data_IF_336437090144
#
_entry.id   IF_336437090144
#
_cell.length_a   1.000
_cell.length_b   1.000
_cell.length_c   1.000
_cell.angle_alpha   90.00
_cell.angle_beta   90.00
_cell.angle_gamma   90.00
#
_symmetry.space_group_name_H-M   'P 1'
#
loop_
_entity.id
_entity.type
_entity.pdbx_description
1 polymer ?
#
# COMPACT_ATOMS: atom_id res chain seq x y z
N UNK A 1 17.98 -7.01 11.52
CA UNK A 1 18.24 -6.16 10.49
C UNK A 1 18.08 -6.74 9.53
N UNK A 2 17.19 -6.40 8.44
CA UNK A 2 16.73 -7.08 7.15
C UNK A 2 17.03 -6.78 6.33
N UNK A 3 17.66 -5.93 5.96
CA UNK A 3 18.15 -4.98 4.78
C UNK A 3 19.94 -4.73 4.98
N UNK A 4 20.24 -4.98 3.97
CA UNK A 4 22.08 -4.25 4.15
C UNK A 4 22.48 -3.46 2.95
N UNK A 5 22.66 -2.60 2.69
CA UNK A 5 22.99 -1.49 1.70
C UNK A 5 24.35 -2.03 0.95
N UNK A 6 24.62 -1.87 0.15
CA UNK A 6 26.09 -1.77 -0.73
C UNK A 6 26.53 -0.38 -0.92
N UNK A 7 27.23 0.34 -0.19
CA UNK A 7 27.09 1.85 0.33
C UNK A 7 28.19 1.48 -1.48
N UNK A 8 28.83 1.15 -2.42
CA UNK A 8 29.74 0.71 -3.33
C UNK A 8 28.79 0.47 -4.56
N UNK A 9 27.65 0.51 -4.22
CA UNK A 9 26.89 0.70 -5.33
C UNK A 9 26.22 1.98 -5.46
N UNK A 10 25.82 2.13 -4.30
CA UNK A 10 24.51 3.19 -3.90
C UNK A 10 25.57 4.80 -4.09
N UNK A 11 26.41 4.48 -3.51
CA UNK A 11 27.37 6.20 -3.21
C UNK A 11 27.34 6.70 -4.30
N UNK A 12 26.54 8.30 -4.25
CA UNK A 12 26.74 9.95 -5.24
C UNK A 12 25.31 9.27 -6.10
N UNK A 13 24.74 8.30 -6.04
CA UNK A 13 23.81 7.59 -6.88
C UNK A 13 22.21 8.45 -7.19
N UNK A 14 21.69 8.62 -7.90
CA UNK A 14 20.25 8.72 -7.72
C UNK A 14 19.80 7.35 -7.96
N UNK A 15 18.87 6.93 -7.46
CA UNK A 15 18.23 5.69 -6.79
C UNK A 15 16.46 5.42 -6.97
N UNK A 16 16.16 4.47 -7.85
CA UNK A 16 14.91 4.30 -7.81
C UNK A 16 14.86 2.91 -7.21
N UNK A 17 13.83 2.96 -6.30
CA UNK A 17 13.29 2.09 -5.59
C UNK A 17 12.31 1.43 -5.64
N UNK A 18 11.66 0.37 -6.15
CA UNK A 18 10.39 -0.66 -6.57
C UNK A 18 10.06 -1.34 -5.12
N UNK A 19 8.68 -1.53 -4.63
CA UNK A 19 8.53 -1.73 -3.80
C UNK A 19 6.76 -2.04 -3.85
N UNK A 20 6.23 -3.64 -3.12
CA UNK A 20 5.21 -4.10 -3.53
C UNK A 20 3.81 -2.89 -3.20
N UNK A 21 3.76 -1.95 -2.01
CA UNK A 21 3.03 -1.09 -1.34
C UNK A 21 3.53 -0.88 -0.22
N UNK A 22 2.46 0.11 0.14
CA UNK A 22 3.00 1.02 1.68
C UNK A 22 1.81 0.88 2.45
N UNK A 23 1.85 0.00 3.42
CA UNK A 23 0.48 0.43 4.48
C UNK A 23 0.86 1.72 5.19
N UNK A 24 1.86 0.77 6.64
CA UNK A 24 2.22 2.09 7.66
C UNK A 24 3.06 3.43 7.20
N UNK A 25 4.59 3.09 6.35
CA UNK A 25 6.12 3.78 5.96
C UNK A 25 6.32 3.70 6.60
N UNK A 26 6.82 3.24 7.96
CA UNK A 26 7.63 2.56 8.75
C UNK A 26 8.52 2.06 8.30
N UNK A 27 8.51 1.15 7.50
CA UNK A 27 9.26 0.21 6.87
C UNK A 27 10.23 0.99 5.36
N UNK A 28 9.46 2.01 5.06
CA UNK A 28 9.39 2.35 3.55
C UNK A 28 10.70 3.46 4.04
N UNK A 29 10.04 4.04 5.35
CA UNK A 29 11.23 5.11 6.23
C UNK A 29 12.48 4.52 6.51
N UNK A 30 12.75 4.04 6.90
CA UNK A 30 13.55 2.83 6.88
C UNK A 30 14.38 2.71 5.94
N UNK A 31 14.08 1.97 5.17
CA UNK A 31 14.78 1.93 3.46
C UNK A 31 14.75 2.83 3.26
N UNK A 32 14.76 4.24 3.22
CA UNK A 32 14.97 5.22 2.53
C UNK A 32 16.24 6.16 3.27
N UNK A 33 15.93 6.07 4.68
CA UNK A 33 17.13 6.33 5.63
C UNK A 33 18.45 5.55 5.34
N UNK A 34 18.17 4.22 5.49
CA UNK A 34 19.47 3.33 4.75
C UNK A 34 20.26 3.63 3.74
N UNK A 35 19.60 4.17 2.74
CA UNK A 35 19.78 4.49 1.65
C UNK A 35 20.54 5.34 1.36
N UNK A 36 20.30 6.62 2.08
CA UNK A 36 20.53 8.04 2.45
C UNK A 36 21.91 7.60 3.23
N UNK A 37 22.06 7.12 4.10
CA UNK A 37 23.16 6.73 4.92
C UNK A 37 24.05 5.77 4.47
N UNK A 38 23.96 5.54 2.99
CA UNK A 38 24.66 4.58 1.97
C UNK A 38 25.69 5.69 0.96
N UNK A 39 24.96 6.95 1.06
CA UNK A 39 25.45 8.05 0.36
C UNK A 39 24.52 8.18 -0.86
N UNK A 40 23.53 7.72 -0.92
CA UNK A 40 22.25 7.83 -1.85
C UNK A 40 22.46 9.31 -2.29
N UNK A 41 22.00 9.85 -3.30
CA UNK A 41 22.04 11.40 -3.49
C UNK A 41 20.61 11.83 -3.72
N UNK A 42 19.52 10.89 -4.35
CA UNK A 42 17.84 11.16 -4.51
C UNK A 42 17.57 9.32 -3.97
N UNK A 43 16.63 9.67 -3.67
CA UNK A 43 15.52 8.12 -3.65
C UNK A 43 14.50 8.76 -3.57
N UNK A 44 14.27 7.91 -5.09
CA UNK A 44 12.63 7.68 -5.77
C UNK A 44 11.89 6.82 -5.48
N UNK A 45 10.61 6.26 -4.96
CA UNK A 45 10.04 5.35 -5.03
C UNK A 45 9.48 5.11 -5.62
N UNK A 46 8.73 3.60 -6.24
CA UNK A 46 7.80 3.39 -7.58
C UNK A 46 7.30 2.19 -6.87
N UNK A 47 5.71 2.39 -6.51
CA UNK A 47 4.79 1.05 -5.80
C UNK A 47 4.28 0.84 -6.95
N UNK A 48 4.12 -0.56 -6.81
CA UNK A 48 3.49 -1.64 -7.92
C UNK A 48 1.98 -1.83 -7.73
N UNK A 49 1.49 -1.07 -6.19
CA UNK A 49 0.00 -1.01 -6.30
C UNK A 49 -0.68 0.53 -6.23
N UNK A 50 -1.67 1.00 -5.99
CA UNK A 50 -2.57 1.94 -5.44
C UNK A 50 -1.86 2.61 -4.06
N UNK A 51 -2.40 3.35 -3.88
CA UNK A 51 -2.51 4.07 -2.36
C UNK A 51 -3.22 3.04 -1.89
N UNK A 52 -2.88 2.54 -0.40
CA UNK A 52 -4.11 1.65 0.72
C UNK A 52 -4.41 2.33 1.36
N UNK A 53 -5.88 3.18 0.93
CA UNK A 53 -6.39 4.18 2.25
C UNK A 53 -7.62 3.83 2.78
N UNK A 54 -8.33 2.29 2.87
CA UNK A 54 -9.04 1.74 3.40
C UNK A 54 -8.62 0.32 3.82
N UNK A 55 -9.14 -0.11 5.35
CA UNK A 55 -8.87 -1.63 5.78
C UNK A 55 -9.36 -2.61 4.66
N UNK A 56 -9.02 -3.68 4.82
CA UNK A 56 -10.28 -4.88 4.64
C UNK A 56 -10.83 -5.47 5.32
N UNK A 57 -12.02 -5.70 4.47
CA UNK A 57 -13.35 -6.09 5.65
C UNK A 57 -13.07 -8.00 5.14
N UNK A 58 -12.72 -8.20 4.09
CA UNK A 58 -12.57 -9.76 3.33
C UNK A 58 -11.67 -10.53 4.02
N UNK A 59 -11.05 -10.34 4.88
CA UNK A 59 -9.97 -11.54 5.35
C UNK A 59 -8.62 -11.23 5.50
N UNK A 60 -8.50 -9.72 4.86
CA UNK A 60 -6.48 -9.25 4.91
C UNK A 60 -6.48 -8.44 6.27
N UNK A 61 -5.28 -9.04 6.82
CA UNK A 61 -5.44 -7.93 7.92
C UNK A 61 -4.24 -6.95 7.32
N UNK A 62 -4.88 -5.55 7.66
CA UNK A 62 -4.52 -4.69 7.70
C UNK A 62 -4.89 -3.85 8.72
N UNK A 63 -3.72 -2.56 8.75
CA UNK A 63 -3.49 -1.65 10.02
C UNK A 63 -5.01 -0.94 10.21
N UNK A 64 -4.92 -0.05 10.97
CA UNK A 64 -6.09 0.78 11.50
C UNK A 64 -6.53 1.70 10.15
N UNK A 65 -7.43 2.61 9.69
CA UNK A 65 -6.98 3.99 8.88
C UNK A 65 -6.18 4.87 9.34
N UNK A 66 -5.87 5.33 10.13
CA UNK A 66 -5.02 6.19 11.01
C UNK A 66 -4.04 5.97 11.05
N UNK A 67 -3.41 4.62 10.96
CA UNK A 67 -2.00 3.89 11.10
C UNK A 67 -1.47 4.06 9.55
N UNK A 68 -2.50 4.29 8.33
CA UNK A 68 -2.33 4.26 7.00
C UNK A 68 -1.54 5.23 6.52
N UNK A 69 -0.28 5.40 6.00
CA UNK A 69 0.15 6.49 5.65
C UNK A 69 -0.20 7.09 4.43
N UNK A 70 -0.95 6.20 3.70
CA UNK A 70 -2.48 7.15 2.43
C UNK A 70 -3.26 7.48 2.96
N UNK A 71 -3.60 6.98 4.13
CA UNK A 71 -5.33 7.88 4.83
C UNK A 71 -5.25 9.19 5.09
N UNK A 72 -5.59 10.24 4.04
CA UNK A 72 -5.79 11.71 4.06
C UNK A 72 -5.03 12.56 3.73
N UNK A 73 -3.90 11.20 3.27
CA UNK A 73 -2.60 12.38 2.13
C UNK A 73 -2.56 12.05 0.99
N UNK A 74 -1.88 12.99 0.40
CA UNK A 74 -1.31 13.38 -1.16
C UNK A 74 -0.16 12.67 -0.76
N UNK A 75 0.09 12.39 -2.23
CA UNK A 75 1.14 11.64 -2.86
C UNK A 75 2.90 12.15 -2.16
N UNK A 76 2.52 13.31 -2.14
CA UNK A 76 3.56 14.71 -1.88
C UNK A 76 3.74 14.53 -0.35
N UNK A 77 3.09 14.31 0.56
CA UNK A 77 2.74 14.73 2.13
C UNK A 77 3.06 13.21 2.34
N UNK A 78 3.03 11.90 1.58
CA UNK A 78 3.40 10.35 1.92
C UNK A 78 5.05 10.57 1.59
N UNK A 79 5.63 11.10 0.62
CA UNK A 79 7.16 11.39 -0.07
C UNK A 79 7.41 11.92 0.95
N UNK A 80 7.03 13.07 1.79
CA UNK A 80 7.80 13.72 3.03
C UNK A 80 7.82 13.37 4.03
N UNK A 81 6.88 12.42 4.22
CA UNK A 81 6.72 12.17 5.54
C UNK A 81 8.01 10.23 5.62
N UNK A 82 7.85 9.60 4.40
CA UNK A 82 8.65 8.91 4.39
C UNK A 82 10.55 9.41 3.92
N UNK A 83 10.30 10.64 3.91
CA UNK A 83 11.99 10.62 3.19
C UNK A 83 12.02 10.64 1.84
N UNK A 84 11.84 10.66 0.76
CA UNK A 84 11.67 10.36 -0.46
C UNK A 84 11.88 11.66 -1.36
N UNK A 85 12.65 11.97 -2.45
CA UNK A 85 12.54 12.86 -2.90
C UNK A 85 11.45 12.83 -4.24
N UNK A 86 10.91 11.48 -4.56
CA UNK A 86 9.80 11.34 -5.23
C UNK A 86 9.30 10.33 -4.92
N UNK A 87 7.85 10.32 -4.86
CA UNK A 87 7.09 8.75 -4.76
C UNK A 87 6.21 8.91 -6.06
N UNK A 88 5.72 7.46 -6.66
CA UNK A 88 4.46 7.30 -7.26
C UNK A 88 4.13 6.01 -7.46
N UNK A 89 2.65 6.09 -7.49
CA UNK A 89 2.03 4.50 -7.23
C UNK A 89 1.61 4.31 -8.81
N UNK A 90 1.38 3.17 -8.82
CA UNK A 90 0.67 2.06 -9.70
C UNK A 90 -0.63 2.86 -9.80
N UNK A 91 -1.38 3.48 -10.68
CA UNK A 91 -2.76 3.82 -10.99
C UNK A 91 -3.81 2.85 -11.32
N UNK A 92 -4.71 2.96 -10.83
CA UNK A 92 -6.19 2.20 -10.89
C UNK A 92 -6.53 1.40 -12.08
N UNK A 93 -6.26 2.06 -13.02
CA UNK A 93 -6.09 1.54 -14.78
C UNK A 93 -5.44 1.10 -15.25
N UNK A 94 -3.88 1.30 -14.89
CA UNK A 94 -2.50 0.43 -14.53
C UNK A 94 -2.35 -0.62 -13.74
N UNK A 95 -3.23 -0.94 -12.74
CA UNK A 95 -3.72 -2.46 -12.01
C UNK A 95 -4.63 -3.33 -13.07
N UNK A 96 -5.95 -2.60 -13.76
CA UNK A 96 -6.61 -3.77 -14.67
C UNK A 96 -5.89 -3.97 -16.12
N UNK A 97 -5.21 -3.18 -16.07
CA UNK A 97 -4.11 -2.99 -17.28
C UNK A 97 -3.70 -4.62 -17.19
N UNK A 98 -2.51 -4.47 -16.46
CA UNK A 98 -1.75 -6.06 -15.80
C UNK A 98 -2.24 -6.25 -15.60
N UNK A 99 -3.81 -7.18 -14.48
CA UNK A 99 -4.54 -7.91 -14.46
C UNK A 99 -5.24 -8.68 -15.75
N UNK A 100 -5.26 -7.56 -16.53
CA UNK A 100 -6.52 -8.04 -17.80
C UNK A 100 -8.03 -8.53 -17.83
N UNK A 101 -8.10 -7.78 -16.72
CA UNK A 101 -9.44 -8.22 -16.43
C UNK A 101 -10.18 -6.65 -15.78
N UNK A 102 -11.03 -6.49 -16.23
CA UNK A 102 -11.75 -4.80 -15.99
C UNK A 102 -12.20 -5.36 -14.14
N UNK A 103 -12.92 -3.95 -13.79
CA UNK A 103 -12.43 -3.33 -12.47
C UNK A 103 -13.48 -4.09 -12.15
N UNK A 104 -14.47 -4.43 -12.23
CA UNK A 104 -16.33 -4.71 -11.65
C UNK A 104 -16.13 -6.30 -11.32
N UNK A 105 -15.37 -7.56 -11.91
CA UNK A 105 -14.94 -8.81 -11.37
C UNK A 105 -13.58 -8.64 -10.20
N UNK A 106 -13.36 -7.48 -9.56
CA UNK A 106 -12.32 -7.26 -8.62
C UNK A 106 -13.23 -6.65 -7.61
N UNK A 107 -12.36 -7.11 -6.21
CA UNK A 107 -12.18 -6.14 -5.22
C UNK A 107 -11.49 -5.63 -5.31
N UNK A 108 -11.36 -3.94 -5.15
CA UNK A 108 -10.60 -2.73 -4.93
C UNK A 108 -10.81 -1.81 -4.04
N UNK A 109 -11.82 -2.32 -3.10
CA UNK A 109 -12.33 -1.47 -2.05
C UNK A 109 -10.96 -1.03 -0.79
N UNK A 110 -10.06 -1.87 -0.67
CA UNK A 110 -8.31 -1.29 0.33
C UNK A 110 -7.93 0.24 -0.62
N UNK A 111 -8.17 0.28 -1.76
CA UNK A 111 -7.96 1.52 -2.14
C UNK A 111 -9.09 2.54 -2.71
N UNK A 112 -10.35 2.02 -3.29
CA UNK A 112 -11.12 3.06 -3.47
C UNK A 112 -12.52 3.26 -2.27
N UNK A 113 -12.33 2.66 -1.04
CA UNK A 113 -13.61 2.79 -0.38
C UNK A 113 -14.63 1.58 -0.33
N UNK A 114 -14.82 1.08 -1.29
CA UNK A 114 -16.27 0.97 -2.41
C UNK A 114 -16.36 -0.68 -2.05
N UNK A 115 -16.99 -1.07 -1.05
CA UNK A 115 -17.08 -2.31 -0.35
C UNK A 115 -18.35 -3.35 -1.42
N UNK A 116 -17.96 -4.54 -2.22
CA UNK A 116 -19.50 -5.11 -2.68
C UNK A 116 -20.19 -5.86 -2.08
N UNK A 117 -19.46 -6.07 -1.43
CA UNK A 117 -21.08 -6.44 -0.27
C UNK A 117 -21.79 -5.67 0.70
N UNK A 118 -21.42 -3.79 0.66
CA UNK A 118 -22.32 -3.05 1.35
C UNK A 118 -21.76 -2.55 2.44
N UNK A 119 -20.68 -3.26 2.92
CA UNK A 119 -20.35 -2.88 4.55
C UNK A 119 -19.90 -1.25 4.34
N UNK A 120 -20.26 -0.43 5.74
CA UNK A 120 -19.90 0.55 5.98
C UNK A 120 -18.19 0.02 6.28
N UNK A 121 -17.59 0.60 5.80
CA UNK A 121 -16.03 0.71 6.04
C UNK A 121 -15.63 1.06 7.28
N UNK A 122 -16.65 2.39 7.90
CA UNK A 122 -16.40 2.93 9.82
C UNK A 122 -17.02 2.08 10.59
N UNK A 123 -18.00 1.04 9.96
CA UNK A 123 -18.70 0.37 10.93
C UNK A 123 -18.11 -1.25 11.01
N UNK A 124 -17.47 -1.70 9.61
CA UNK A 124 -17.10 -3.41 9.84
C UNK A 124 -16.45 -3.82 10.39
N UNK A 125 -16.39 -5.07 11.24
CA UNK A 125 -15.40 -5.62 12.45
C UNK A 125 -13.91 -5.85 11.10
N UNK A 126 -13.49 -4.71 10.65
CA UNK A 126 -12.25 -4.92 9.92
C UNK A 126 -11.97 -6.68 9.24
N UNK A 127 -11.17 -7.01 9.38
CA UNK A 127 -11.18 -8.45 8.16
C UNK A 127 -11.87 -9.44 8.79
N UNK A 128 -12.61 -9.07 9.71
CA UNK A 128 -13.23 -10.51 10.14
C UNK A 128 -14.81 -10.51 9.80
N UNK A 129 -15.40 -9.77 9.53
CA UNK A 129 -16.73 -9.03 9.06
C UNK A 129 -17.47 -10.26 8.47
N UNK A 130 -17.02 -10.56 7.17
CA UNK A 130 -17.43 -11.93 6.89
C UNK A 130 -17.69 -12.95 7.59
N UNK A 131 -16.67 -13.02 8.76
CA UNK A 131 -17.33 -14.16 9.92
C UNK A 131 -18.34 -14.80 10.71
N UNK A 132 -19.06 -13.31 10.51
CA UNK A 132 -20.19 -12.92 11.57
C UNK A 132 -21.57 -13.25 10.47
N UNK A 133 -21.41 -13.34 9.52
CA UNK A 133 -22.37 -13.35 8.49
C UNK A 133 -22.70 -15.33 8.51
N UNK A 134 -24.70 -15.29 8.33
CA UNK A 134 -24.71 -16.58 9.03
C UNK A 134 -24.86 -17.50 7.56
N UNK A 135 -23.83 -18.13 7.99
CA UNK A 135 -23.50 -19.34 7.39
C UNK A 135 -24.72 -20.07 6.69
N UNK A 136 -24.59 -19.76 5.38
CA UNK A 136 -26.30 -21.10 4.70
C UNK A 136 -25.45 -22.38 4.91
N UNK A 137 -26.05 -23.24 5.39
CA UNK A 137 -25.08 -24.45 5.32
C UNK A 137 -25.22 -24.91 3.84
N UNK A 138 -24.74 -25.08 2.83
CA UNK A 138 -24.01 -26.21 2.17
C UNK A 138 -25.41 -26.81 1.11
N UNK A 139 -26.75 -26.50 1.16
CA UNK A 139 -27.41 -27.98 0.15
C UNK A 139 -26.51 -28.46 -0.37
N UNK A 140 -25.85 -29.83 0.04
CA UNK A 140 -25.39 -31.11 -1.09
C UNK A 140 -26.37 -31.23 -2.02
#
# INVERSE_FOLDING_TARGET
MKFNPLPEIISGKRVVVVDDSIVRGNTTRQIVGMLRDAGAKEVHLRISAPPIRFGCNYGVDMSARDEMVAHERTIEEIAEHIGADSLAYLSMEGVYEAVGTPAEVHCDACFTGNYPLGDDPDEADGKFDLEQIAVIPATR
#
